data_IF_081654546774
#
_entry.id   IF_081654546774
#
_cell.length_a   1.000
_cell.length_b   1.000
_cell.length_c   1.000
_cell.angle_alpha   90.00
_cell.angle_beta   90.00
_cell.angle_gamma   90.00
#
_symmetry.space_group_name_H-M   'P 1'
#
loop_
_entity.id
_entity.type
_entity.pdbx_description
1 polymer ?
#
# COMPACT_ATOMS: atom_id res chain seq x y z
N UNK A 1 -8.11 0.99 -14.59
CA UNK A 1 -8.46 1.16 -12.73
C UNK A 1 -7.45 1.47 -11.86
N UNK A 2 -7.29 2.43 -11.70
CA UNK A 2 -6.35 2.74 -10.18
C UNK A 2 -6.75 2.63 -8.82
N UNK A 3 -5.46 2.37 -8.38
CA UNK A 3 -6.21 2.00 -7.00
C UNK A 3 -5.41 3.26 -5.92
N UNK A 4 -5.76 3.37 -4.47
CA UNK A 4 -5.27 3.92 -3.62
C UNK A 4 -5.23 3.88 -2.10
N UNK A 5 -4.89 4.44 -0.84
CA UNK A 5 -5.38 3.29 0.14
C UNK A 5 -4.19 2.45 0.55
N UNK A 6 -3.54 2.02 -0.30
CA UNK A 6 -2.77 0.92 -0.10
C UNK A 6 -1.64 0.87 1.03
N UNK A 7 -1.00 2.52 0.94
CA UNK A 7 0.38 2.71 2.07
C UNK A 7 -0.47 2.39 3.24
N UNK A 8 -1.90 2.93 3.81
CA UNK A 8 -2.03 2.90 5.27
C UNK A 8 -2.66 1.12 5.40
N UNK A 9 -3.13 0.51 4.10
CA UNK A 9 -3.09 -1.10 4.41
C UNK A 9 -2.31 -1.66 4.45
N UNK A 10 -1.24 -1.91 3.77
CA UNK A 10 -0.06 -2.23 3.82
C UNK A 10 0.69 -2.44 4.51
N UNK A 11 1.05 -0.81 5.87
CA UNK A 11 1.97 -0.53 6.41
C UNK A 11 1.45 -0.37 7.80
N UNK A 12 0.64 -0.13 7.78
CA UNK A 12 -0.17 0.47 9.19
C UNK A 12 0.15 1.84 9.21
N UNK A 13 0.20 2.82 8.47
CA UNK A 13 0.82 4.37 8.52
C UNK A 13 -0.64 5.14 8.54
N UNK A 14 -0.12 6.09 9.05
CA UNK A 14 -1.88 6.79 9.06
C UNK A 14 -1.87 7.53 7.50
N UNK A 15 -3.20 7.49 7.27
CA UNK A 15 -3.15 8.29 5.91
C UNK A 15 -2.15 9.46 5.52
N UNK A 16 -1.83 9.24 4.20
CA UNK A 16 -0.37 10.34 4.11
C UNK A 16 -1.47 11.25 3.14
N UNK A 17 -2.82 11.21 2.33
CA UNK A 17 -3.19 11.91 1.78
C UNK A 17 -4.52 12.14 1.69
N UNK A 18 -5.26 12.76 1.24
CA UNK A 18 -6.76 12.71 1.21
C UNK A 18 -7.45 12.63 -0.60
N UNK A 19 -8.50 11.78 -0.90
CA UNK A 19 -8.64 11.75 -2.26
C UNK A 19 -10.06 11.79 -2.64
N UNK A 20 -9.88 12.53 -3.10
CA UNK A 20 -11.79 13.10 -3.36
C UNK A 20 -11.91 13.01 -4.83
N UNK A 21 -13.19 12.43 -5.12
CA UNK A 21 -14.00 12.14 -6.27
C UNK A 21 -14.27 13.11 -6.89
N UNK A 22 -13.58 13.50 -8.46
CA UNK A 22 -13.98 14.71 -8.90
C UNK A 22 -15.51 14.91 -9.81
N UNK A 23 -16.16 13.17 -9.91
CA UNK A 23 -17.10 13.20 -10.76
C UNK A 23 -17.68 11.59 -10.18
N UNK A 24 -18.96 11.19 -10.72
CA UNK A 24 -19.42 10.54 -9.88
C UNK A 24 -18.46 8.96 -10.15
N UNK A 25 -18.33 8.48 -9.12
CA UNK A 25 -17.18 7.38 -9.07
C UNK A 25 -17.98 5.95 -8.33
N UNK A 26 -17.73 4.83 -9.16
CA UNK A 26 -17.90 3.75 -8.64
C UNK A 26 -16.44 3.36 -7.95
N UNK A 27 -16.85 2.58 -6.33
CA UNK A 27 -15.78 1.97 -5.78
C UNK A 27 -15.32 0.92 -5.37
N UNK A 28 -14.58 0.28 -5.11
CA UNK A 28 -14.60 -1.16 -4.87
C UNK A 28 -13.74 -1.08 -3.68
N UNK A 29 -14.42 -1.32 -2.50
CA UNK A 29 -13.61 -1.72 -1.20
C UNK A 29 -12.95 -2.87 -0.54
N UNK A 30 -11.60 -2.79 -0.30
CA UNK A 30 -10.78 -3.79 -0.29
C UNK A 30 -10.60 -3.97 1.61
N UNK A 31 -11.27 -4.25 2.31
CA UNK A 31 -11.18 -4.28 4.01
C UNK A 31 -10.24 -4.83 4.16
N UNK A 32 -9.43 -4.36 5.18
CA UNK A 32 -8.05 -5.36 6.20
C UNK A 32 -8.49 -6.82 6.38
N UNK A 33 -9.63 -7.17 7.13
CA UNK A 33 -9.74 -8.60 7.35
C UNK A 33 -9.82 -9.75 6.42
N UNK A 34 -10.57 -8.87 4.96
CA UNK A 34 -10.66 -9.30 3.92
C UNK A 34 -9.20 -9.92 3.31
N UNK A 35 -8.42 -8.61 3.11
CA UNK A 35 -7.45 -8.94 2.51
C UNK A 35 -6.52 -9.88 3.45
N UNK A 36 -6.28 -9.57 5.16
CA UNK A 36 -5.64 -10.56 5.57
C UNK A 36 -5.32 -11.72 5.33
N UNK A 37 -7.24 -12.48 5.39
CA UNK A 37 -7.30 -14.01 4.80
C UNK A 37 -6.74 -14.18 3.50
N UNK A 38 -6.58 -13.17 2.80
CA UNK A 38 -6.09 -13.46 1.41
C UNK A 38 -4.34 -13.82 1.63
N UNK A 39 -3.90 -13.14 2.50
CA UNK A 39 -2.24 -13.01 2.63
C UNK A 39 -1.72 -14.38 3.60
N UNK A 40 -3.10 -14.49 4.56
CA UNK A 40 -2.15 -15.85 5.26
C UNK A 40 -2.96 -16.81 3.83
N UNK A 41 -3.50 -17.13 3.52
CA UNK A 41 -4.13 -17.91 2.26
C UNK A 41 -3.12 -18.38 1.06
N UNK A 42 -2.50 -17.05 0.95
CA UNK A 42 -1.10 -17.53 -0.04
C UNK A 42 -0.10 -16.17 0.22
N UNK A 43 0.90 -16.78 1.11
CA UNK A 43 1.98 -16.16 1.75
C UNK A 43 2.49 -15.39 0.47
N UNK A 44 3.53 -15.78 -0.16
CA UNK A 44 3.94 -15.59 -1.52
C UNK A 44 3.04 -14.40 -1.91
N UNK A 45 2.12 -13.87 -1.90
CA UNK A 45 1.59 -12.81 -2.52
C UNK A 45 2.19 -11.73 -1.30
N UNK A 46 2.81 -11.81 -0.52
CA UNK A 46 3.30 -10.80 0.39
C UNK A 46 4.51 -9.86 -0.50
N UNK A 47 5.11 -11.02 -1.26
CA UNK A 47 6.17 -10.47 -1.68
C UNK A 47 6.38 -10.29 -2.95
N UNK A 48 5.37 -10.29 -3.73
CA UNK A 48 4.78 -10.04 -4.83
C UNK A 48 4.41 -8.51 -4.69
N UNK A 49 3.26 -8.22 -4.09
CA UNK A 49 2.66 -7.16 -3.70
C UNK A 49 3.69 -5.92 -3.02
N UNK A 50 4.36 -6.49 -2.02
CA UNK A 50 6.08 -5.75 -1.51
C UNK A 50 6.76 -4.95 -2.83
N UNK A 51 7.29 -5.92 -3.75
CA UNK A 51 7.98 -5.65 -4.66
C UNK A 51 7.09 -4.38 -5.56
N UNK A 52 5.92 -4.61 -5.38
CA UNK A 52 5.37 -3.52 -6.35
C UNK A 52 4.73 -2.35 -5.89
N UNK A 53 4.44 -2.67 -4.71
CA UNK A 53 4.58 -1.36 -3.89
C UNK A 53 6.04 -0.35 -3.99
N UNK A 54 7.06 -1.24 -3.69
CA UNK A 54 7.93 -0.54 -3.27
C UNK A 54 8.67 0.28 -4.76
N UNK A 55 8.02 0.19 -5.84
CA UNK A 55 8.23 0.67 -7.44
C UNK A 55 7.12 1.97 -7.67
N UNK A 56 6.13 1.33 -6.73
CA UNK A 56 5.33 2.82 -7.16
C UNK A 56 5.22 4.08 -5.80
N UNK A 57 5.23 3.55 -4.38
CA UNK A 57 5.69 4.37 -3.74
C UNK A 57 6.35 5.17 -4.29
N UNK A 58 8.33 4.65 -4.89
CA UNK A 58 9.06 5.42 -5.33
C UNK A 58 8.76 6.47 -5.96
N UNK A 59 7.70 5.82 -7.29
CA UNK A 59 7.20 6.91 -8.35
C UNK A 59 6.54 8.38 -7.65
N UNK A 60 5.83 7.74 -6.81
CA UNK A 60 4.23 8.68 -6.24
C UNK A 60 5.31 10.09 -5.60
N UNK A 61 5.55 9.47 -4.62
CA UNK A 61 6.79 10.04 -3.31
C UNK A 61 7.05 11.32 -3.69
N UNK A 62 7.75 11.10 -5.27
CA UNK A 62 8.73 11.63 -6.11
C UNK A 62 8.18 13.01 -6.98
N UNK A 63 6.56 12.49 -7.34
CA UNK A 63 5.89 13.09 -8.17
C UNK A 63 5.02 14.66 -6.99
N UNK A 64 5.09 14.37 -5.82
CA UNK A 64 4.44 14.65 -4.80
C UNK A 64 4.66 15.34 -3.84
N UNK A 65 6.40 15.57 -3.69
CA UNK A 65 7.09 15.90 -2.92
C UNK A 65 7.87 16.82 -3.91
N UNK A 66 8.44 17.71 -4.34
CA UNK A 66 9.64 18.69 -4.45
C UNK A 66 10.51 18.42 -3.57
N UNK A 67 11.13 17.71 -2.81
CA UNK A 67 11.66 17.36 -1.48
C UNK A 67 11.90 15.56 -1.61
N UNK A 68 12.73 15.34 -0.60
CA UNK A 68 13.28 13.86 -0.65
C UNK A 68 12.44 12.95 -0.11
N UNK A 69 11.50 12.97 -0.49
CA UNK A 69 10.41 11.79 0.16
C UNK A 69 10.98 10.30 0.14
N UNK A 70 11.28 9.57 1.41
CA UNK A 70 12.19 8.27 1.34
C UNK A 70 11.29 7.40 1.25
N UNK A 71 12.04 6.58 -0.02
CA UNK A 71 11.97 5.57 -0.96
C UNK A 71 11.94 4.81 0.05
N UNK A 72 10.61 3.97 0.54
CA UNK A 72 10.91 2.77 1.54
C UNK A 72 11.71 1.59 0.91
N UNK A 73 12.61 1.22 1.34
CA UNK A 73 13.01 0.12 0.64
C UNK A 73 12.75 -1.42 0.70
N UNK A 74 12.56 -2.18 -0.23
CA UNK A 74 11.64 -3.17 -0.34
C UNK A 74 11.81 -3.87 1.23
N UNK A 75 12.85 -4.43 1.49
CA UNK A 75 12.75 -5.22 2.83
C UNK A 75 12.47 -4.94 4.47
N UNK A 76 12.55 -3.34 4.07
CA UNK A 76 11.43 -2.77 4.89
C UNK A 76 10.08 -2.55 5.41
N UNK A 77 10.07 -2.62 3.97
CA UNK A 77 8.10 -2.48 3.66
C UNK A 77 7.89 -3.61 3.99
N UNK A 78 8.36 -5.03 3.40
CA UNK A 78 8.33 -6.28 3.80
C UNK A 78 7.83 -6.58 5.22
N UNK A 79 9.04 -6.31 6.49
CA UNK A 79 9.09 -6.42 7.47
C UNK A 79 7.76 -6.12 8.29
N UNK A 80 7.61 -4.63 8.13
CA UNK A 80 5.81 -4.21 8.02
C UNK A 80 5.23 -4.62 8.10
N UNK A 81 4.88 -4.93 6.25
CA UNK A 81 3.24 -5.78 6.20
C UNK A 81 3.13 -6.91 6.77
N UNK A 82 4.15 -7.88 6.96
CA UNK A 82 4.42 -8.65 7.90
C UNK A 82 3.63 -8.24 9.24
N UNK A 83 4.16 -7.56 10.41
CA UNK A 83 4.13 -7.25 11.22
C UNK A 83 2.20 -6.81 11.29
N UNK A 84 2.00 -6.03 10.37
CA UNK A 84 0.85 -5.17 10.43
C UNK A 84 -0.56 -6.61 10.04
N UNK A 85 -0.14 -7.41 9.96
CA UNK A 85 -1.42 -8.63 9.19
C UNK A 85 -0.63 -10.12 10.50
N UNK A 86 0.27 -9.85 10.78
CA UNK A 86 0.32 -10.35 12.24
C UNK A 86 0.82 -11.63 11.40
N UNK A 87 1.81 -11.88 10.70
CA UNK A 87 2.25 -12.67 9.49
C UNK A 87 4.06 -13.02 10.09
#
# INVERSE_FOLDING_TARGET
GDFFGEMSLMTGEPRSATVTAVEESRLLEVAKPVFAGLLQDRPSLVEELGRTLCERVGGRLRAAAGAPAQTPETPALLGRIRSFFDM
#
